data_IF_788364645985
#
_entry.id   IF_788364645985
#
_cell.length_a   1.000
_cell.length_b   1.000
_cell.length_c   1.000
_cell.angle_alpha   90.00
_cell.angle_beta   90.00
_cell.angle_gamma   90.00
#
_symmetry.space_group_name_H-M   'P 1'
#
loop_
_entity.id
_entity.type
_entity.pdbx_description
1 polymer ?
2 non-polymer ?
3 non-polymer ?
4 non-polymer ?
5 water ?
#
# COMPACT_ATOMS: atom_id res chain seq x y z
N UNK A 7 1.05 -6.67 21.87
CA UNK A 7 -0.25 -6.00 21.99
C UNK A 7 -1.03 -5.94 20.65
N UNK A 8 -0.55 -6.64 19.61
CA UNK A 8 -1.26 -6.72 18.34
C UNK A 8 -2.47 -7.59 18.51
N UNK A 9 -3.52 -7.39 17.68
CA UNK A 9 -4.66 -8.31 17.73
C UNK A 9 -4.24 -9.70 17.26
N UNK A 10 -5.05 -10.71 17.61
CA UNK A 10 -4.78 -12.08 17.19
C UNK A 10 -4.81 -12.16 15.63
N UNK A 11 -3.84 -12.86 15.04
CA UNK A 11 -3.67 -12.99 13.58
C UNK A 11 -2.90 -11.81 12.94
N UNK A 12 -2.54 -10.80 13.75
CA UNK A 12 -1.71 -9.71 13.27
C UNK A 12 -0.27 -10.05 13.64
N UNK A 13 0.68 -9.61 12.81
CA UNK A 13 2.09 -9.85 12.97
C UNK A 13 2.75 -8.60 13.51
N UNK A 14 3.50 -8.73 14.59
CA UNK A 14 4.21 -7.61 15.19
C UNK A 14 5.59 -7.45 14.57
N UNK A 15 5.99 -6.21 14.25
CA UNK A 15 7.29 -5.88 13.69
C UNK A 15 7.63 -4.42 13.96
N UNK A 16 8.74 -4.18 14.69
CA UNK A 16 9.24 -2.84 15.01
C UNK A 16 8.16 -1.82 15.43
N UNK A 17 7.42 -2.11 16.51
CA UNK A 17 6.39 -1.22 17.07
C UNK A 17 5.12 -1.09 16.19
N UNK A 18 4.95 -1.99 15.21
CA UNK A 18 3.76 -1.98 14.36
C UNK A 18 3.13 -3.37 14.28
N UNK A 19 1.83 -3.40 14.06
CA UNK A 19 1.03 -4.61 13.87
C UNK A 19 0.56 -4.62 12.44
N UNK A 20 0.71 -5.77 11.76
CA UNK A 20 0.34 -5.89 10.36
C UNK A 20 -0.61 -7.02 10.14
N UNK A 21 -1.53 -6.81 9.25
CA UNK A 21 -2.50 -7.82 8.87
C UNK A 21 -2.38 -7.97 7.36
N UNK A 22 -2.18 -9.20 6.92
CA UNK A 22 -1.99 -9.49 5.51
C UNK A 22 -3.20 -10.21 4.95
N UNK A 23 -3.94 -9.53 4.06
CA UNK A 23 -5.12 -10.15 3.46
C UNK A 23 -4.75 -11.34 2.61
N UNK A 24 -5.68 -12.27 2.51
CA UNK A 24 -5.54 -13.40 1.60
C UNK A 24 -6.67 -13.39 0.55
N UNK A 25 -7.23 -12.19 0.29
CA UNK A 25 -8.26 -11.96 -0.69
C UNK A 25 -7.96 -10.56 -1.29
N UNK A 26 -8.67 -10.22 -2.35
CA UNK A 26 -8.49 -8.95 -3.04
C UNK A 26 -9.63 -7.97 -2.88
N UNK A 27 -9.30 -6.69 -2.91
CA UNK A 27 -10.28 -5.63 -2.86
C UNK A 27 -9.76 -4.48 -3.71
N UNK A 28 -10.69 -3.67 -4.23
CA UNK A 28 -10.33 -2.41 -4.89
C UNK A 28 -9.70 -1.52 -3.79
N UNK A 29 -8.75 -0.65 -4.15
CA UNK A 29 -8.08 0.19 -3.17
C UNK A 29 -8.99 0.89 -2.15
N UNK A 30 -10.06 1.58 -2.60
CA UNK A 30 -10.96 2.29 -1.67
C UNK A 30 -11.57 1.32 -0.65
N UNK A 31 -11.88 0.10 -1.09
CA UNK A 31 -12.45 -0.90 -0.18
C UNK A 31 -11.44 -1.43 0.78
N UNK A 32 -10.20 -1.63 0.32
CA UNK A 32 -9.12 -2.08 1.20
C UNK A 32 -8.81 -0.97 2.24
N UNK A 33 -8.92 0.30 1.83
CA UNK A 33 -8.69 1.45 2.67
C UNK A 33 -9.74 1.46 3.80
N UNK A 34 -11.01 1.30 3.43
CA UNK A 34 -12.14 1.29 4.37
C UNK A 34 -11.96 0.11 5.33
N UNK A 35 -11.62 -1.09 4.80
CA UNK A 35 -11.35 -2.28 5.62
C UNK A 35 -10.32 -1.97 6.74
N UNK A 36 -9.16 -1.39 6.39
CA UNK A 36 -8.15 -1.07 7.39
C UNK A 36 -8.64 -0.07 8.41
N UNK A 37 -9.33 0.99 7.96
CA UNK A 37 -9.85 2.00 8.89
C UNK A 37 -10.82 1.41 9.90
N UNK A 38 -11.62 0.43 9.48
CA UNK A 38 -12.59 -0.21 10.37
C UNK A 38 -11.92 -1.14 11.42
N UNK A 39 -10.66 -1.54 11.18
CA UNK A 39 -9.89 -2.28 12.19
C UNK A 39 -9.03 -1.30 13.02
N UNK A 40 -9.39 0.01 13.08
CA UNK A 40 -8.61 1.07 13.73
C UNK A 40 -7.16 1.06 13.22
N UNK A 41 -7.00 0.80 11.92
CA UNK A 41 -5.70 0.66 11.30
C UNK A 41 -5.69 1.44 9.94
N UNK A 42 -4.60 1.40 9.19
CA UNK A 42 -4.54 2.04 7.89
C UNK A 42 -3.85 1.10 6.93
N UNK A 43 -3.99 1.34 5.60
CA UNK A 43 -3.25 0.58 4.60
C UNK A 43 -1.75 0.82 4.86
N UNK A 44 -0.92 -0.23 4.81
CA UNK A 44 0.48 -0.14 5.23
C UNK A 44 1.23 1.09 4.69
N UNK A 45 1.95 1.78 5.58
CA UNK A 45 2.77 2.94 5.24
C UNK A 45 4.23 2.53 5.38
N UNK A 46 4.95 2.44 4.26
CA UNK A 46 6.31 1.95 4.25
C UNK A 46 7.31 3.09 4.33
N UNK A 47 8.06 3.20 5.46
CA UNK A 47 9.02 4.29 5.67
C UNK A 47 10.48 3.88 5.80
N UNK A 48 10.82 2.61 5.57
CA UNK A 48 12.21 2.19 5.62
C UNK A 48 12.46 0.98 4.73
N UNK A 49 13.73 0.70 4.45
CA UNK A 49 14.10 -0.47 3.69
C UNK A 49 13.78 -1.75 4.50
N UNK A 50 13.99 -1.69 5.82
CA UNK A 50 13.72 -2.76 6.75
C UNK A 50 12.23 -3.11 6.72
N UNK A 51 11.36 -2.08 6.72
CA UNK A 51 9.92 -2.33 6.70
C UNK A 51 9.48 -2.92 5.37
N UNK A 52 10.06 -2.42 4.26
CA UNK A 52 9.80 -2.93 2.92
C UNK A 52 10.11 -4.46 2.85
N UNK A 53 11.30 -4.86 3.31
CA UNK A 53 11.74 -6.27 3.33
C UNK A 53 10.80 -7.12 4.18
N UNK A 54 10.39 -6.60 5.34
CA UNK A 54 9.46 -7.33 6.21
C UNK A 54 8.12 -7.57 5.47
N UNK A 55 7.56 -6.53 4.82
CA UNK A 55 6.29 -6.67 4.11
C UNK A 55 6.44 -7.64 2.96
N UNK A 56 7.55 -7.53 2.19
CA UNK A 56 7.81 -8.43 1.06
C UNK A 56 7.81 -9.87 1.46
N UNK A 57 8.39 -10.16 2.64
CA UNK A 57 8.49 -11.53 3.11
C UNK A 57 7.10 -12.13 3.29
N UNK A 58 6.18 -11.36 3.86
CA UNK A 58 4.83 -11.86 4.12
C UNK A 58 3.88 -11.84 2.92
N UNK A 59 4.05 -10.92 1.96
CA UNK A 59 3.13 -10.87 0.82
C UNK A 59 3.52 -11.83 -0.30
N UNK A 60 4.81 -12.08 -0.45
CA UNK A 60 5.30 -12.95 -1.51
C UNK A 60 5.25 -12.21 -2.84
N UNK A 61 5.38 -12.95 -3.95
CA UNK A 61 5.39 -12.29 -5.27
C UNK A 61 3.97 -11.98 -5.78
N UNK A 62 3.24 -11.12 -5.05
CA UNK A 62 1.85 -10.84 -5.36
C UNK A 62 1.59 -9.35 -5.31
N UNK A 63 0.80 -8.83 -6.28
CA UNK A 63 0.42 -7.42 -6.30
C UNK A 63 -0.40 -7.12 -5.09
N UNK A 64 0.03 -6.14 -4.30
CA UNK A 64 -0.60 -5.84 -3.02
C UNK A 64 -0.70 -4.35 -2.74
N UNK A 65 -1.92 -3.84 -2.46
CA UNK A 65 -2.10 -2.42 -2.19
C UNK A 65 -1.40 -1.95 -0.95
N UNK A 66 -0.87 -0.73 -1.02
CA UNK A 66 -0.30 -0.07 0.15
C UNK A 66 -1.04 1.30 0.33
N UNK A 67 -0.77 1.97 1.44
CA UNK A 67 -1.45 3.21 1.77
C UNK A 67 -0.83 4.42 1.11
N UNK A 68 -0.65 4.37 -0.21
CA UNK A 68 -0.03 5.45 -0.98
C UNK A 68 -0.85 5.68 -2.26
N UNK A 69 -1.27 6.93 -2.48
CA UNK A 69 -2.12 7.23 -3.63
C UNK A 69 -1.94 8.68 -4.05
N UNK A 70 -2.43 9.02 -5.24
CA UNK A 70 -2.43 10.42 -5.67
C UNK A 70 -3.78 10.76 -6.32
N UNK A 71 -4.87 10.23 -5.76
CA UNK A 71 -6.21 10.44 -6.31
C UNK A 71 -6.63 11.90 -6.36
N UNK A 72 -6.22 12.69 -5.37
CA UNK A 72 -6.60 14.12 -5.32
C UNK A 72 -5.47 15.07 -5.67
N UNK A 73 -4.46 14.57 -6.34
CA UNK A 73 -3.34 15.40 -6.73
C UNK A 73 -2.01 14.74 -6.47
N UNK A 74 -1.23 15.33 -5.58
CA UNK A 74 0.12 14.81 -5.35
C UNK A 74 0.09 13.54 -4.50
N UNK A 75 1.16 12.75 -4.57
CA UNK A 75 1.27 11.51 -3.79
C UNK A 75 1.14 11.77 -2.30
N UNK A 76 0.28 10.98 -1.62
CA UNK A 76 0.05 11.11 -0.20
C UNK A 76 -0.01 9.74 0.45
N UNK A 77 0.57 9.62 1.65
CA UNK A 77 0.42 8.41 2.45
C UNK A 77 -0.88 8.59 3.27
N UNK A 78 -1.65 7.51 3.44
CA UNK A 78 -2.94 7.58 4.11
C UNK A 78 -2.89 8.10 5.55
N UNK A 79 -1.73 7.99 6.23
CA UNK A 79 -1.64 8.50 7.61
C UNK A 79 -1.00 9.90 7.73
N UNK A 80 -0.79 10.59 6.60
CA UNK A 80 -0.21 11.91 6.62
C UNK A 80 1.31 11.96 6.53
N UNK A 81 1.98 10.78 6.50
CA UNK A 81 3.45 10.68 6.37
C UNK A 81 3.85 11.38 5.06
N UNK A 82 4.82 12.29 5.13
CA UNK A 82 5.24 13.04 3.97
C UNK A 82 5.83 12.13 2.89
N UNK A 83 5.34 12.27 1.66
CA UNK A 83 5.84 11.45 0.57
C UNK A 83 7.20 11.91 0.07
N UNK A 84 7.35 13.22 -0.12
CA UNK A 84 8.57 13.78 -0.69
C UNK A 84 9.85 13.43 0.06
N UNK A 85 9.85 13.58 1.39
CA UNK A 85 11.03 13.24 2.18
C UNK A 85 11.04 11.82 2.72
N UNK A 86 10.11 10.97 2.28
CA UNK A 86 10.03 9.61 2.78
C UNK A 86 10.67 8.57 1.91
N UNK A 87 10.68 7.32 2.39
CA UNK A 87 11.24 6.19 1.64
C UNK A 87 10.39 5.93 0.40
N UNK A 88 11.04 5.60 -0.70
CA UNK A 88 10.36 5.25 -1.94
C UNK A 88 11.03 4.03 -2.48
N UNK A 89 10.26 3.16 -3.12
CA UNK A 89 10.81 1.94 -3.70
C UNK A 89 10.11 1.67 -5.01
N UNK A 90 10.01 2.70 -5.86
CA UNK A 90 9.33 2.56 -7.13
C UNK A 90 10.11 1.66 -8.06
N UNK A 91 9.39 0.92 -8.89
CA UNK A 91 9.97 0.15 -9.97
C UNK A 91 10.51 1.19 -11.00
N UNK A 92 11.58 0.88 -11.76
CA UNK A 92 12.06 1.85 -12.77
C UNK A 92 10.94 2.23 -13.74
N UNK A 93 10.90 3.51 -14.14
CA UNK A 93 9.87 4.04 -15.03
C UNK A 93 8.48 4.17 -14.35
N UNK A 94 8.43 4.01 -13.02
CA UNK A 94 7.21 4.20 -12.24
C UNK A 94 7.48 5.32 -11.22
N UNK A 95 6.45 6.06 -10.80
CA UNK A 95 5.07 6.01 -11.30
C UNK A 95 4.98 6.66 -12.69
N UNK A 96 4.04 6.18 -13.53
CA UNK A 96 3.90 6.71 -14.88
C UNK A 96 2.48 7.21 -15.21
N UNK A 97 1.51 7.13 -14.27
CA UNK A 97 0.12 7.59 -14.43
C UNK A 97 -0.47 7.13 -15.78
N UNK A 98 -0.21 5.87 -16.11
CA UNK A 98 -0.62 5.31 -17.40
C UNK A 98 -2.12 5.36 -17.65
N UNK A 99 -2.51 5.89 -18.82
CA UNK A 99 -3.91 5.92 -19.23
C UNK A 99 -4.25 4.74 -20.19
N UNK A 100 -3.23 4.12 -20.79
CA UNK A 100 -3.34 3.10 -21.82
C UNK A 100 -4.15 1.86 -21.50
N UNK A 101 -4.43 1.64 -20.20
CA UNK A 101 -5.26 0.51 -19.80
C UNK A 101 -6.71 0.66 -20.35
N UNK A 102 -7.13 1.89 -20.66
CA UNK A 102 -8.44 2.16 -21.24
C UNK A 102 -9.61 2.06 -20.30
N UNK A 103 -9.34 2.00 -19.01
CA UNK A 103 -10.39 1.89 -17.99
C UNK A 103 -10.88 3.24 -17.45
N UNK A 104 -10.27 4.33 -17.89
CA UNK A 104 -10.67 5.66 -17.43
C UNK A 104 -9.69 6.15 -16.40
N UNK A 105 -9.17 7.34 -16.63
CA UNK A 105 -8.18 7.96 -15.77
C UNK A 105 -6.79 7.42 -15.98
N UNK A 106 -5.87 7.86 -15.12
CA UNK A 106 -4.48 7.42 -15.16
C UNK A 106 -4.32 6.24 -14.24
N UNK A 107 -3.38 6.33 -13.29
CA UNK A 107 -3.12 5.29 -12.28
C UNK A 107 -2.89 6.02 -10.98
N UNK A 108 -3.77 5.82 -9.99
CA UNK A 108 -3.68 6.65 -8.79
C UNK A 108 -3.43 5.93 -7.49
N UNK A 109 -3.19 4.62 -7.52
CA UNK A 109 -2.98 3.88 -6.28
C UNK A 109 -1.73 3.07 -6.38
N UNK A 110 -0.92 3.07 -5.32
CA UNK A 110 0.34 2.34 -5.35
C UNK A 110 0.20 0.94 -4.78
N UNK A 111 0.98 0.03 -5.37
CA UNK A 111 1.01 -1.33 -4.88
C UNK A 111 2.39 -1.90 -4.98
N UNK A 112 2.69 -2.86 -4.10
CA UNK A 112 3.93 -3.61 -4.24
C UNK A 112 3.70 -4.53 -5.46
N UNK A 113 4.72 -4.73 -6.29
CA UNK A 113 4.62 -5.64 -7.43
C UNK A 113 5.18 -7.03 -6.97
N UNK A 114 5.26 -8.01 -7.89
CA UNK A 114 5.79 -9.34 -7.61
C UNK A 114 7.25 -9.34 -7.09
N UNK A 115 8.05 -8.30 -7.39
CA UNK A 115 9.43 -8.24 -6.85
C UNK A 115 9.58 -7.26 -5.67
N UNK A 116 8.48 -6.70 -5.19
CA UNK A 116 8.51 -5.80 -4.05
C UNK A 116 8.51 -4.34 -4.44
N UNK A 117 9.10 -4.02 -5.60
CA UNK A 117 9.14 -2.62 -6.04
C UNK A 117 7.73 -2.14 -6.42
N UNK A 118 7.50 -0.85 -6.27
CA UNK A 118 6.18 -0.28 -6.40
C UNK A 118 5.76 0.11 -7.79
N UNK A 119 4.46 0.11 -7.99
CA UNK A 119 3.87 0.58 -9.22
C UNK A 119 2.62 1.35 -8.88
N UNK A 120 2.30 2.37 -9.68
CA UNK A 120 1.02 3.04 -9.55
C UNK A 120 0.10 2.31 -10.53
N UNK A 121 -1.12 2.03 -10.09
CA UNK A 121 -2.08 1.29 -10.88
C UNK A 121 -3.50 1.84 -10.68
N UNK A 122 -4.44 1.26 -11.41
CA UNK A 122 -5.85 1.63 -11.39
C UNK A 122 -6.46 1.24 -10.05
N UNK A 123 -6.95 2.22 -9.30
CA UNK A 123 -7.50 2.00 -7.97
C UNK A 123 -8.60 0.94 -7.91
N UNK A 124 -9.40 0.79 -8.97
CA UNK A 124 -10.48 -0.21 -8.96
C UNK A 124 -10.01 -1.65 -8.98
N UNK A 125 -8.74 -1.92 -9.36
CA UNK A 125 -8.30 -3.32 -9.44
C UNK A 125 -8.37 -4.02 -8.11
N UNK A 126 -8.89 -5.25 -8.10
CA UNK A 126 -8.86 -6.03 -6.85
C UNK A 126 -7.46 -6.62 -6.63
N UNK A 127 -6.77 -6.16 -5.61
CA UNK A 127 -5.49 -6.74 -5.21
C UNK A 127 -5.59 -7.12 -3.72
N UNK A 128 -4.67 -7.98 -3.24
CA UNK A 128 -4.55 -8.19 -1.79
C UNK A 128 -4.02 -6.88 -1.18
N UNK A 129 -4.15 -6.73 0.12
CA UNK A 129 -3.73 -5.52 0.79
C UNK A 129 -3.13 -5.85 2.15
N UNK A 130 -2.48 -4.86 2.75
CA UNK A 130 -1.89 -5.01 4.07
C UNK A 130 -2.41 -3.89 4.95
N UNK A 131 -2.88 -4.20 6.18
CA UNK A 131 -3.24 -3.16 7.15
C UNK A 131 -2.09 -3.03 8.15
N UNK A 132 -1.97 -1.85 8.73
CA UNK A 132 -0.96 -1.57 9.71
C UNK A 132 -1.54 -0.72 10.82
N UNK A 133 -1.18 -1.03 12.05
CA UNK A 133 -1.53 -0.24 13.22
C UNK A 133 -0.26 -0.06 14.05
N UNK A 134 -0.09 1.10 14.68
CA UNK A 134 1.12 1.37 15.45
C UNK A 134 0.88 1.11 16.91
N UNK A 135 1.72 0.28 17.52
CA UNK A 135 1.64 -0.02 18.94
C UNK A 135 1.96 1.24 19.73
X LIG B 1 -1.87 9.23 -10.77
X LIG C 1 2.11 2.45 -13.53
X LIG D 1 4.82 1.78 8.73
X LIG E 1 0.91 12.63 -9.79
X LIG E 1 1.11 12.53 -8.40
X LIG E 1 -0.54 12.50 -10.20
X LIG E 1 -1.41 13.22 -9.33
X LIG E 1 -0.71 13.01 -11.61
X LIG E 1 -2.02 13.51 -11.76
X LIG F 1 3.19 -3.38 -14.00
X LIG F 1 2.09 -2.75 -14.65
X LIG F 1 2.48 -1.39 -15.19
X LIG F 1 3.24 -1.54 -16.41
X LIG F 1 1.32 -0.47 -15.58
X LIG F 1 0.78 0.20 -14.44
X LIG F 1 2.03 0.50 -16.54
X LIG F 1 2.81 1.39 -15.78
X LIG F 1 2.99 -0.44 -17.27
X LIG F 1 2.50 -0.93 -18.56
X LIG F 1 1.88 -2.12 -18.82
X LIG F 1 1.57 -2.28 -20.08
X LIG F 1 2.00 -1.10 -20.69
X LIG F 1 1.93 -0.70 -22.05
X LIG F 1 1.42 -1.31 -23.01
X LIG F 1 2.48 0.57 -22.23
X LIG F 1 3.02 1.35 -21.24
X LIG F 1 3.50 2.55 -21.60
X LIG F 1 3.11 0.96 -19.97
X LIG F 1 2.57 -0.27 -19.76
X LIG G 1 -7.71 -6.52 -12.38
#
# INVERSE_FOLDING_TARGET
>A
MGSERTCCPVNWVEHERSCYWFSRSGKAWADADNYCRLEDAHLVVVTSWEEQKFVQHHIGPVNTWMGLHDQNGPWKWVDGTDYETGFKNWRPEQPDDWYGHGLGGGEDCAHFTDDGRWNDDVCQRPYRWVCETELDKASQEPPLLGSHHHHHH
>B hetero
1 CA CA
>C hetero
1 CA CA
>D hetero
1 CA CA
>E hetero
1 GOL C1 O1 C2 O2 C3 O3
>F hetero
1 GMP O5' C5' C4' O4' C3' O3' C2' O2' C1' N9 C8 N7 C5 C6 O6 N1 C2 N2 N3 C4
>G hetero
1 CA CA
#
